data_IF_497961309059
#
_entry.id   IF_497961309059
#
_cell.length_a   1.000
_cell.length_b   1.000
_cell.length_c   1.000
_cell.angle_alpha   90.00
_cell.angle_beta   90.00
_cell.angle_gamma   90.00
#
_symmetry.space_group_name_H-M   'P 1'
#
loop_
_entity.id
_entity.type
_entity.pdbx_description
1 polymer ?
#
# COMPACT_ATOMS: atom_id res chain seq x y z
N UNK A 1 -6.61 0.45 -3.47
CA UNK A 1 -5.44 1.59 -3.64
C UNK A 1 -5.69 2.04 -5.23
N UNK A 2 -5.02 3.43 -5.86
CA UNK A 2 -4.39 3.86 -6.93
C UNK A 2 -3.39 3.39 -7.46
N UNK A 3 -3.46 3.72 -8.78
CA UNK A 3 -2.59 3.44 -9.88
C UNK A 3 -0.85 3.87 -9.53
N UNK A 4 -1.00 4.95 -8.80
CA UNK A 4 0.04 5.87 -8.43
C UNK A 4 0.69 5.16 -6.74
N UNK A 5 0.00 3.68 -6.00
CA UNK A 5 -0.22 3.38 -5.15
C UNK A 5 -0.54 4.43 -3.71
N UNK A 6 -1.49 5.59 -4.29
CA UNK A 6 -1.85 5.99 -2.93
C UNK A 6 -3.06 5.28 -2.51
N UNK A 7 -3.77 5.63 -0.88
CA UNK A 7 -4.83 5.69 0.17
C UNK A 7 -5.17 6.62 0.13
N UNK A 8 -6.72 6.21 0.62
CA UNK A 8 -7.39 7.47 0.95
C UNK A 8 -7.11 8.55 -0.04
N UNK A 9 -6.62 10.40 0.91
CA UNK A 9 -5.79 10.69 0.31
C UNK A 9 -4.73 11.30 0.36
N UNK A 10 -3.93 9.98 0.60
CA UNK A 10 -2.27 10.45 0.70
C UNK A 10 -1.49 10.30 -0.13
N UNK A 11 -1.45 11.02 -1.16
CA UNK A 11 -0.57 10.84 -2.08
C UNK A 11 0.94 10.98 -2.03
N UNK A 12 1.73 10.34 -3.24
CA UNK A 12 3.04 10.19 -2.97
C UNK A 12 4.03 11.55 -3.24
N UNK A 13 5.15 11.91 -1.82
CA UNK A 13 5.26 13.13 -2.22
C UNK A 13 4.83 14.69 -1.05
N UNK A 14 3.38 13.87 -0.84
CA UNK A 14 2.67 14.74 -0.52
C UNK A 14 3.34 15.01 0.99
N UNK A 15 3.22 16.59 1.93
CA UNK A 15 3.33 16.53 3.02
C UNK A 15 2.09 15.96 3.90
N UNK A 16 1.13 15.53 3.77
CA UNK A 16 0.05 15.05 4.84
C UNK A 16 0.87 13.19 5.19
N UNK A 17 1.81 13.28 4.48
CA UNK A 17 2.51 11.67 4.74
C UNK A 17 3.28 12.01 6.46
N UNK A 18 4.18 12.81 6.19
CA UNK A 18 4.85 13.18 6.91
C UNK A 18 4.28 13.44 8.71
N UNK A 19 2.52 13.75 8.76
CA UNK A 19 1.89 13.90 10.01
C UNK A 19 2.08 13.00 10.70
N UNK A 20 2.25 13.20 12.55
CA UNK A 20 2.13 11.40 13.45
C UNK A 20 1.27 12.20 14.16
N UNK A 21 1.33 12.95 14.42
CA UNK A 21 -0.32 13.11 15.63
C UNK A 21 -1.46 13.84 15.42
N UNK A 22 -1.73 14.03 14.46
CA UNK A 22 -2.89 14.60 13.94
C UNK A 22 -3.71 13.42 13.41
N UNK A 23 -5.15 13.31 13.91
CA UNK A 23 -5.73 12.51 13.33
C UNK A 23 -6.50 12.48 11.90
N UNK A 24 -6.87 13.72 11.80
CA UNK A 24 -7.47 13.69 9.98
C UNK A 24 -6.68 15.11 9.59
N UNK A 25 -6.67 15.26 8.24
CA UNK A 25 -6.15 16.59 7.73
C UNK A 25 -6.82 16.89 6.37
N UNK A 26 -6.61 17.72 6.02
CA UNK A 26 -7.12 18.64 4.27
C UNK A 26 -5.89 18.45 3.56
N UNK A 27 -6.06 18.39 2.43
CA UNK A 27 -5.53 18.45 1.19
C UNK A 27 -5.75 19.73 0.53
N UNK A 28 -5.43 20.31 -0.20
CA UNK A 28 -5.80 21.46 -1.69
C UNK A 28 -5.46 21.34 -2.88
N UNK A 29 -4.15 20.44 -3.01
CA UNK A 29 -3.56 20.42 -3.99
C UNK A 29 -3.17 18.76 -4.46
N UNK A 30 -4.63 18.36 -4.60
CA UNK A 30 -4.29 16.56 -4.86
C UNK A 30 -4.38 16.29 -6.51
N UNK A 31 -3.19 15.62 -7.03
CA UNK A 31 -2.60 15.96 -8.27
C UNK A 31 -4.24 14.94 -9.20
N UNK A 32 -4.99 14.35 -8.54
CA UNK A 32 -6.28 14.03 -9.05
C UNK A 32 -7.71 14.90 -8.84
N UNK A 33 -8.15 15.36 -9.37
CA UNK A 33 -9.78 16.21 -8.94
C UNK A 33 -10.53 15.31 -8.20
N UNK A 34 -11.31 15.99 -7.07
CA UNK A 34 -10.92 16.99 -7.00
C UNK A 34 -10.14 17.54 -6.45
N UNK A 35 -9.25 18.92 -6.31
CA UNK A 35 -7.91 19.14 -5.55
C UNK A 35 -8.13 19.29 -3.98
N UNK A 36 -9.40 19.42 -3.47
CA UNK A 36 -9.87 19.70 -2.27
C UNK A 36 -10.23 18.22 -1.29
N UNK A 37 -9.39 18.13 -0.61
CA UNK A 37 -9.92 16.47 0.08
C UNK A 37 -9.88 16.97 1.73
N UNK A 38 -10.35 16.03 2.60
CA UNK A 38 -10.09 15.40 3.54
C UNK A 38 -10.10 14.38 3.65
N UNK A 39 -9.01 14.07 5.00
CA UNK A 39 -8.67 12.79 4.79
C UNK A 39 -7.87 12.39 5.89
N UNK A 40 -7.76 10.77 6.91
CA UNK A 40 -7.52 10.15 7.74
C UNK A 40 -5.80 10.04 7.38
N UNK A 41 -4.95 10.48 8.54
CA UNK A 41 -3.62 10.15 8.51
C UNK A 41 -3.00 8.81 8.92
N UNK A 42 -1.82 8.54 8.28
CA UNK A 42 -1.32 7.02 9.03
C UNK A 42 -1.34 7.16 10.26
N UNK A 43 -1.50 7.51 10.98
CA UNK A 43 -1.34 7.34 12.56
C UNK A 43 -2.44 6.68 12.84
N UNK A 44 -3.93 7.43 12.34
CA UNK A 44 -5.23 6.85 12.46
C UNK A 44 -5.69 5.75 11.67
N UNK A 45 -5.06 5.35 10.12
CA UNK A 45 -5.28 4.14 9.63
C UNK A 45 -4.51 3.19 9.91
N UNK A 46 -3.26 2.92 10.75
CA UNK A 46 -2.66 2.29 10.97
C UNK A 46 -2.96 1.72 12.76
N UNK A 47 -3.82 2.29 13.03
CA UNK A 47 -4.93 2.22 14.84
C UNK A 47 -5.91 1.12 14.39
N UNK A 48 -6.25 1.02 12.65
CA UNK A 48 -7.27 0.00 12.83
C UNK A 48 -6.84 -1.27 13.22
N UNK A 49 -7.87 -1.93 14.19
CA UNK A 49 -7.99 -3.66 14.02
C UNK A 49 -7.27 -4.16 13.13
N UNK A 50 -8.17 -4.12 11.97
CA UNK A 50 -8.20 -4.96 10.40
C UNK A 50 -7.91 -3.55 9.20
N UNK A 51 -6.99 -4.03 8.93
CA UNK A 51 -6.81 -3.41 7.39
C UNK A 51 -7.23 -4.09 5.95
N UNK A 52 -8.22 -3.89 4.74
CA UNK A 52 -8.19 -4.22 3.62
C UNK A 52 -7.88 -3.44 2.64
N UNK A 53 -6.89 -3.90 1.64
CA UNK A 53 -6.52 -3.11 0.69
C UNK A 53 -7.00 -3.73 -0.93
N UNK A 54 -8.13 -3.14 -1.22
CA UNK A 54 -9.02 -3.62 -2.59
C UNK A 54 -7.97 -2.93 -3.55
N UNK A 55 -7.49 -3.66 -4.36
CA UNK A 55 -6.84 -3.24 -5.94
C UNK A 55 -7.30 -4.10 -6.87
N UNK A 56 -7.70 -3.77 -8.36
CA UNK A 56 -8.87 -4.14 -9.14
C UNK A 56 -8.03 -3.35 -10.61
N UNK A 57 -7.94 -4.91 -11.82
CA UNK A 57 -7.34 -4.15 -13.04
C UNK A 57 -6.00 -3.88 -13.21
N UNK A 58 -5.64 -3.73 -14.67
CA UNK A 58 -4.19 -3.84 -14.78
C UNK A 58 -3.80 -3.11 -14.94
N UNK A 59 -4.34 -1.58 -14.53
CA UNK A 59 -4.06 -0.16 -14.33
C UNK A 59 -3.33 -0.23 -13.15
N UNK A 60 -3.45 -1.53 -11.90
CA UNK A 60 -2.98 -1.47 -10.34
C UNK A 60 -2.10 -2.39 -10.28
N UNK A 61 -1.21 -3.38 -11.34
CA UNK A 61 -0.88 -4.40 -11.54
C UNK A 61 0.45 -4.21 -10.92
N UNK A 62 1.43 -3.58 -11.48
CA UNK A 62 2.60 -2.64 -11.12
C UNK A 62 2.56 -1.30 -9.42
N UNK A 63 1.48 -1.10 -9.23
CA UNK A 63 1.38 -0.62 -7.74
C UNK A 63 1.33 -1.81 -6.94
N UNK A 64 0.49 -2.87 -7.02
CA UNK A 64 0.63 -3.86 -6.44
C UNK A 64 2.13 -4.90 -6.22
N UNK A 65 2.63 -5.33 -7.29
CA UNK A 65 3.75 -5.22 -7.53
C UNK A 65 4.93 -5.02 -6.72
N UNK A 66 5.26 -4.21 -6.34
CA UNK A 66 5.67 -2.87 -5.45
C UNK A 66 5.31 -3.35 -4.15
N UNK A 67 4.46 -2.93 -3.54
CA UNK A 67 3.79 -2.91 -2.33
C UNK A 67 4.01 -4.36 -1.89
N UNK A 68 3.72 -5.33 -2.78
CA UNK A 68 3.91 -6.79 -2.18
C UNK A 68 5.22 -7.72 -2.36
N UNK A 69 5.87 -6.81 -2.65
CA UNK A 69 7.32 -7.61 -2.97
C UNK A 69 8.02 -7.14 -1.70
N UNK A 70 8.89 -8.07 -1.31
CA UNK A 70 9.61 -8.30 0.14
C UNK A 70 10.99 -7.14 -0.54
N UNK A 71 11.09 -6.32 -1.53
CA UNK A 71 12.37 -5.37 -1.89
C UNK A 71 12.13 -4.08 -1.41
N UNK A 72 11.79 -4.01 0.40
CA UNK A 72 11.42 -2.85 0.30
C UNK A 72 12.93 -2.42 1.62
N UNK A 73 13.73 -3.42 1.29
CA UNK A 73 15.12 -3.21 2.28
C UNK A 73 16.40 -3.11 1.34
N UNK A 74 16.41 -2.50 0.78
CA UNK A 74 17.69 -1.62 0.06
C UNK A 74 17.56 -0.46 -0.05
N UNK A 75 18.45 0.60 -0.22
CA UNK A 75 18.81 2.40 -0.21
C UNK A 75 18.05 2.79 -1.59
N UNK A 76 17.68 1.94 -2.83
CA UNK A 76 17.12 1.84 -4.01
C UNK A 76 15.65 1.30 -4.01
N UNK A 77 15.60 0.76 -2.54
CA UNK A 77 13.80 1.08 -2.65
C UNK A 77 12.97 1.39 -3.10
N UNK A 78 11.85 1.52 -4.46
CA UNK A 78 11.26 2.91 -4.50
C UNK A 78 10.45 3.47 -3.45
N UNK A 79 11.25 4.65 -3.18
CA UNK A 79 10.50 5.47 -2.43
C UNK A 79 9.13 5.89 -2.70
N UNK A 80 8.11 5.31 -3.27
CA UNK A 80 6.87 5.70 -4.23
C UNK A 80 5.83 5.44 -3.69
N UNK A 81 5.59 4.41 -3.23
CA UNK A 81 4.77 3.27 -2.91
C UNK A 81 4.01 3.41 -1.66
N UNK A 82 2.67 4.54 -1.57
CA UNK A 82 2.17 4.65 -0.23
C UNK A 82 1.18 3.78 0.32
N UNK A 83 1.08 2.82 -0.05
CA UNK A 83 0.41 1.29 0.36
C UNK A 83 1.24 0.71 0.87
N UNK A 84 3.13 0.81 1.17
CA UNK A 84 3.85 0.11 1.90
C UNK A 84 3.61 1.32 3.58
N UNK A 85 3.47 1.90 3.67
CA UNK A 85 3.38 3.12 4.89
C UNK A 85 2.10 2.40 5.54
N UNK A 86 1.02 1.91 4.99
CA UNK A 86 -0.02 1.17 5.62
C UNK A 86 0.45 -0.10 6.55
N UNK A 87 0.74 0.49 7.60
CA UNK A 87 1.52 -0.51 8.52
C UNK A 87 0.73 -0.99 9.94
N UNK A 88 -0.37 -1.82 9.85
CA UNK A 88 -1.19 -1.84 11.11
C UNK A 88 -0.48 -2.44 12.40
N UNK A 89 -0.48 -1.48 13.17
CA UNK A 89 -0.25 -1.56 14.98
C UNK A 89 -0.53 -2.99 15.25
N UNK A 90 -1.41 -3.60 14.47
CA UNK A 90 -1.11 -5.29 15.03
C UNK A 90 -1.88 -5.99 13.87
N UNK A 91 -1.30 -6.58 13.69
CA UNK A 91 -1.23 -7.80 12.18
C UNK A 91 -0.55 -7.22 11.03
N UNK A 92 -1.42 -7.71 10.01
CA UNK A 92 -0.70 -7.50 8.42
C UNK A 92 -1.94 -6.98 8.07
N UNK A 93 -2.39 -6.08 6.82
CA UNK A 93 -2.93 -5.72 5.99
C UNK A 93 -3.57 -6.81 5.11
N UNK A 94 -4.65 -6.91 4.90
CA UNK A 94 -5.02 -8.20 4.34
C UNK A 94 -5.22 -7.19 2.34
N UNK A 95 -4.83 -8.18 1.66
CA UNK A 95 -5.07 -7.67 0.28
C UNK A 95 -5.95 -8.54 -0.58
N UNK A 96 -7.04 -8.06 -1.21
CA UNK A 96 -7.76 -8.25 -1.92
C UNK A 96 -7.48 -7.93 -3.34
N UNK A 97 -7.36 -8.70 -4.49
CA UNK A 97 -6.43 -8.70 -5.41
C UNK A 97 -7.55 -9.37 -6.66
N UNK A 98 -7.63 -8.77 -7.96
CA UNK A 98 -8.07 -9.49 -9.41
C UNK A 98 -7.37 -10.34 -10.09
N UNK A 99 -7.31 -10.97 -10.78
CA UNK A 99 -6.10 -11.87 -11.76
C UNK A 99 -5.61 -10.32 -12.79
N UNK A 100 -6.33 -9.78 -12.81
CA UNK A 100 -5.77 -8.20 -13.83
C UNK A 100 -4.59 -7.24 -12.96
N UNK A 101 -5.04 -6.99 -11.37
CA UNK A 101 -4.28 -6.52 -10.56
C UNK A 101 -2.71 -7.52 -10.02
N UNK A 102 -2.73 -8.72 -10.41
CA UNK A 102 -1.92 -9.33 -10.23
C UNK A 102 -0.81 -10.03 -11.07
N UNK A 103 -1.22 -9.21 -12.28
CA UNK A 103 -0.26 -9.52 -13.39
C UNK A 103 0.94 -9.16 -13.90
N UNK A 104 1.10 -8.52 -12.76
CA UNK A 104 2.97 -8.21 -12.54
C UNK A 104 3.68 -8.81 -11.65
N UNK A 105 2.97 -9.56 -10.38
CA UNK A 105 3.56 -10.64 -9.38
C UNK A 105 4.33 -11.98 -9.86
N UNK A 106 5.51 -12.18 -9.48
CA UNK A 106 6.56 -13.06 -10.11
C UNK A 106 5.48 -14.04 -9.71
N UNK A 107 5.30 -15.17 -10.21
CA UNK A 107 5.13 -16.51 -9.39
C UNK A 107 5.96 -17.00 -8.98
N UNK A 108 6.00 -17.03 -7.17
CA UNK A 108 7.02 -18.07 -6.67
C UNK A 108 7.23 -19.42 -7.39
N UNK A 109 8.21 -19.76 -7.43
CA UNK A 109 8.74 -20.81 -8.01
C UNK A 109 8.82 -21.79 -7.14
N UNK A 110 7.77 -23.28 -7.45
CA UNK A 110 7.46 -24.19 -6.55
C UNK A 110 8.32 -24.49 -5.15
N UNK A 111 9.46 -24.55 -5.50
CA UNK A 111 10.54 -25.04 -4.62
C UNK A 111 10.34 -24.19 -3.12
N UNK A 112 9.52 -22.81 -3.43
CA UNK A 112 9.51 -21.98 -1.83
C UNK A 112 8.78 -22.69 -0.96
N UNK A 113 7.45 -23.00 -1.27
CA UNK A 113 6.53 -23.51 -0.25
C UNK A 113 6.57 -24.69 0.20
N UNK A 114 7.24 -25.50 -0.31
CA UNK A 114 7.97 -26.93 0.66
C UNK A 114 8.73 -26.88 1.28
N UNK A 115 9.91 -26.04 1.37
CA UNK A 115 10.14 -25.59 2.23
C UNK A 115 9.88 -25.00 3.65
N UNK A 116 8.45 -23.90 3.41
CA UNK A 116 8.10 -23.40 4.92
C UNK A 116 7.11 -24.27 5.56
N UNK A 117 6.86 -25.72 5.04
CA UNK A 117 5.99 -26.56 5.74
C UNK A 117 6.44 -27.98 6.19
N UNK A 118 8.10 -27.85 6.12
CA UNK A 118 8.92 -29.12 6.35
C UNK A 118 9.05 -28.87 7.97
N UNK A 119 8.79 -27.84 8.54
CA UNK A 119 9.28 -27.39 10.03
C UNK A 119 8.24 -27.46 10.90
N UNK A 120 7.01 -28.13 11.08
CA UNK A 120 6.00 -28.63 12.20
C UNK A 120 6.02 -29.69 12.35
#
# INVERSE_FOLDING_TARGET
MASDGHVASLFPNHQALELKDDWVTYITDSPQPPPERITFTLPVTNSASNIAILATGVGKANAVHLAVSDSSDGPDAPVSLRATMVQPTHGKPVWFLDKAATSSLEALSDGAYEQQHRAY
#
